data_IF_457378886855
#
_entry.id   IF_457378886855
#
_cell.length_a   1.000
_cell.length_b   1.000
_cell.length_c   1.000
_cell.angle_alpha   90.00
_cell.angle_beta   90.00
_cell.angle_gamma   90.00
#
_symmetry.space_group_name_H-M   'P 1'
#
loop_
_entity.id
_entity.type
_entity.pdbx_description
1 polymer ?
#
# COMPACT_ATOMS: atom_id res chain seq x y z
N UNK A 1 54.83 46.03 5.49
CA UNK A 1 53.76 44.70 5.33
C UNK A 1 52.50 44.88 5.56
N UNK A 2 51.67 44.55 4.40
CA UNK A 2 50.07 44.53 4.79
C UNK A 2 49.28 43.46 5.43
N UNK A 3 48.64 44.11 6.67
CA UNK A 3 47.39 42.68 6.85
C UNK A 3 46.02 43.74 7.14
N UNK A 4 45.53 43.51 5.85
CA UNK A 4 43.92 43.77 6.05
C UNK A 4 43.28 42.74 6.95
N UNK A 5 42.41 43.10 8.23
CA UNK A 5 41.92 42.44 8.84
C UNK A 5 40.43 42.12 7.95
N UNK A 6 39.99 41.77 6.91
CA UNK A 6 38.56 41.45 6.57
C UNK A 6 38.24 40.77 7.65
N UNK A 7 36.77 41.10 7.55
CA UNK A 7 35.70 40.23 7.81
C UNK A 7 35.16 38.62 7.83
N UNK A 8 34.96 38.13 8.66
CA UNK A 8 33.90 36.69 8.83
C UNK A 8 32.45 36.88 9.10
N UNK A 9 31.66 37.59 8.20
CA UNK A 9 30.65 37.08 8.50
C UNK A 9 30.47 35.90 7.55
N UNK A 10 30.05 34.62 8.24
CA UNK A 10 29.58 33.44 7.77
C UNK A 10 28.42 32.91 8.03
N UNK A 11 27.57 32.67 7.63
CA UNK A 11 26.55 32.20 7.25
C UNK A 11 25.81 30.92 7.87
N UNK A 12 24.92 31.24 8.64
CA UNK A 12 24.39 30.05 9.61
C UNK A 12 23.34 29.25 8.35
N UNK A 13 23.96 28.32 8.00
CA UNK A 13 23.24 27.50 6.68
C UNK A 13 21.82 26.81 7.62
N UNK A 14 20.99 27.32 7.25
CA UNK A 14 19.54 26.85 7.89
C UNK A 14 19.02 25.29 6.85
N UNK A 15 19.80 24.08 7.60
CA UNK A 15 19.65 22.97 6.56
C UNK A 15 18.25 22.64 7.07
N UNK A 16 17.10 22.59 5.89
CA UNK A 16 15.59 22.53 5.89
C UNK A 16 16.25 20.66 5.22
N UNK A 17 16.24 19.94 6.39
CA UNK A 17 16.00 18.57 5.71
C UNK A 17 14.53 18.34 5.47
N UNK A 18 14.02 18.53 4.17
CA UNK A 18 12.52 18.33 3.90
C UNK A 18 13.06 16.93 4.38
N UNK A 19 12.22 16.03 5.06
CA UNK A 19 11.74 14.91 5.46
C UNK A 19 10.63 14.71 4.31
N UNK A 20 10.40 14.71 3.01
CA UNK A 20 9.37 13.87 2.54
C UNK A 20 9.21 12.52 3.15
N UNK A 21 8.50 12.62 3.94
CA UNK A 21 8.25 11.20 4.55
C UNK A 21 7.36 10.63 3.90
N UNK A 22 7.91 9.62 2.89
CA UNK A 22 7.10 8.57 2.17
C UNK A 22 6.03 8.04 3.34
N UNK A 23 4.93 8.77 3.37
CA UNK A 23 3.80 8.02 3.94
C UNK A 23 2.98 6.86 3.26
N UNK A 24 3.28 5.61 3.86
CA UNK A 24 2.53 4.74 3.21
C UNK A 24 1.54 4.51 4.10
N UNK A 25 0.44 4.63 2.58
CA UNK A 25 -0.74 4.62 3.17
C UNK A 25 -1.52 3.77 3.59
N UNK A 26 -1.95 3.08 3.89
CA UNK A 26 -2.45 1.53 5.01
C UNK A 26 -4.32 1.50 4.81
N UNK A 27 -4.63 0.66 4.18
CA UNK A 27 -5.71 0.32 3.52
C UNK A 27 -5.94 -1.03 4.60
N UNK A 28 -7.04 -1.21 5.68
CA UNK A 28 -7.63 -2.26 6.42
C UNK A 28 -9.02 -3.07 5.78
N UNK A 29 -8.95 -3.90 5.62
CA UNK A 29 -10.01 -4.88 4.61
C UNK A 29 -10.49 -5.87 5.48
N UNK A 30 -11.77 -5.79 6.21
CA UNK A 30 -12.80 -7.08 6.46
C UNK A 30 -13.21 -7.76 5.77
N UNK A 31 -12.87 -9.44 5.92
CA UNK A 31 -13.54 -9.98 4.48
C UNK A 31 -15.08 -10.11 4.91
N UNK A 32 -15.46 -10.08 6.41
CA UNK A 32 -16.81 -10.10 6.68
C UNK A 32 -17.93 -8.92 5.95
N UNK A 33 -17.22 -8.20 5.86
CA UNK A 33 -18.60 -6.44 5.73
C UNK A 33 -17.62 -5.95 4.26
N UNK A 34 -16.16 -6.12 3.75
CA UNK A 34 -15.73 -5.03 3.14
C UNK A 34 -15.98 -6.24 1.26
N UNK A 35 -16.20 -7.05 1.52
CA UNK A 35 -16.14 -8.07 0.11
C UNK A 35 -17.40 -8.49 -0.02
N UNK A 36 -17.74 -7.97 -1.60
CA UNK A 36 -19.28 -8.65 -1.68
C UNK A 36 -19.19 -9.92 -2.62
N UNK A 37 -17.81 -10.47 -3.19
CA UNK A 37 -17.04 -11.62 -3.76
C UNK A 37 -15.47 -11.33 -3.68
N UNK A 38 -15.23 -12.78 -3.59
CA UNK A 38 -13.51 -13.03 -3.62
C UNK A 38 -13.93 -14.09 -4.49
N UNK A 39 -12.68 -14.42 -4.95
CA UNK A 39 -12.56 -15.49 -5.58
C UNK A 39 -11.17 -15.79 -5.86
N UNK A 40 -10.63 -16.96 -5.31
CA UNK A 40 -9.31 -17.21 -5.27
C UNK A 40 -8.74 -18.06 -6.34
N UNK A 41 -7.50 -18.04 -7.12
CA UNK A 41 -7.17 -18.92 -7.72
C UNK A 41 -6.23 -19.81 -6.68
N UNK A 42 -5.67 -21.10 -6.56
CA UNK A 42 -4.92 -21.45 -5.78
C UNK A 42 -4.31 -22.18 -6.26
N UNK A 43 -4.00 -22.84 -7.89
CA UNK A 43 -3.17 -23.62 -8.22
C UNK A 43 -3.59 -22.67 -10.18
N UNK A 44 -2.62 -22.23 -10.71
CA UNK A 44 -2.25 -22.69 -12.25
C UNK A 44 -1.40 -23.12 -12.83
N UNK A 45 -1.27 -24.22 -13.57
CA UNK A 45 -0.21 -24.78 -14.10
C UNK A 45 0.64 -23.97 -14.97
N UNK A 46 -0.08 -22.96 -15.14
CA UNK A 46 0.64 -22.52 -16.79
C UNK A 46 1.65 -21.27 -16.48
N UNK A 47 1.32 -20.83 -15.03
CA UNK A 47 1.83 -19.66 -14.33
C UNK A 47 3.01 -20.19 -13.40
N UNK A 48 4.42 -19.29 -13.50
CA UNK A 48 5.28 -19.25 -12.83
C UNK A 48 5.03 -18.20 -11.89
N UNK A 49 3.75 -18.13 -10.75
CA UNK A 49 3.55 -17.55 -9.71
C UNK A 49 4.12 -18.09 -8.34
N UNK A 50 4.77 -17.51 -7.72
CA UNK A 50 5.23 -17.91 -6.41
C UNK A 50 4.24 -17.72 -4.98
N UNK A 51 2.78 -17.26 -5.33
CA UNK A 51 1.82 -16.70 -4.78
C UNK A 51 0.48 -16.91 -5.18
N UNK A 52 -0.29 -16.71 -4.58
CA UNK A 52 -1.69 -17.20 -4.71
C UNK A 52 -2.37 -16.00 -5.36
N UNK A 53 -3.28 -16.14 -6.32
CA UNK A 53 -4.27 -14.93 -6.56
C UNK A 53 -5.86 -14.38 -6.36
N UNK A 54 -5.83 -13.71 -5.79
CA UNK A 54 -7.14 -13.23 -5.57
C UNK A 54 -7.71 -12.17 -6.48
N UNK A 55 -8.81 -12.24 -6.81
CA UNK A 55 -10.03 -11.32 -7.50
C UNK A 55 -11.08 -10.74 -6.14
N UNK A 56 -10.93 -9.49 -5.80
CA UNK A 56 -11.78 -9.10 -4.75
C UNK A 56 -12.88 -8.03 -5.61
N UNK A 57 -14.14 -7.75 -5.22
CA UNK A 57 -15.17 -7.09 -5.32
C UNK A 57 -15.51 -6.57 -4.51
N UNK A 58 -15.22 -5.44 -4.00
CA UNK A 58 -15.74 -4.80 -2.56
C UNK A 58 -17.50 -4.11 -2.77
N UNK A 59 -17.77 -4.16 -1.44
CA UNK A 59 -18.58 -3.51 -0.98
C UNK A 59 -18.90 -1.96 -1.79
N UNK A 60 -19.96 -1.26 -1.88
CA UNK A 60 -20.29 0.09 -2.28
C UNK A 60 -19.68 1.03 -1.31
N UNK A 61 -19.50 0.72 0.55
CA UNK A 61 -18.86 1.25 1.25
C UNK A 61 -17.10 1.53 1.16
N UNK A 62 -17.31 0.08 1.15
CA UNK A 62 -15.45 -0.18 0.87
C UNK A 62 -15.06 0.32 -0.54
N UNK A 63 -15.85 -0.08 -1.31
CA UNK A 63 -15.15 1.20 -2.65
C UNK A 63 -14.99 2.66 -2.40
N UNK A 64 -15.84 3.15 -2.05
CA UNK A 64 -15.57 4.75 -1.39
C UNK A 64 -14.84 4.91 -0.87
N UNK A 65 -14.34 3.90 0.65
CA UNK A 65 -13.42 4.03 0.76
C UNK A 65 -11.73 4.40 0.32
N UNK A 66 -11.68 2.82 -0.23
CA UNK A 66 -10.50 2.74 -1.22
C UNK A 66 -10.25 3.43 -2.05
N UNK A 67 -11.62 4.46 -2.90
CA UNK A 67 -10.97 5.29 -4.04
C UNK A 67 -10.84 6.32 -3.22
N UNK A 68 -11.20 7.07 -2.16
CA UNK A 68 -10.29 8.09 -0.87
C UNK A 68 -9.62 7.83 -0.99
N UNK A 69 -8.91 6.96 -0.20
CA UNK A 69 -7.56 6.84 0.21
C UNK A 69 -6.50 6.49 -1.02
N UNK A 70 -6.97 5.67 -1.92
CA UNK A 70 -6.04 5.86 -3.19
C UNK A 70 -5.96 6.81 -4.05
N UNK A 71 -6.74 7.59 -3.95
CA UNK A 71 -6.65 9.31 -4.58
C UNK A 71 -5.70 10.07 -3.83
N UNK A 72 -6.21 10.20 -2.60
CA UNK A 72 -4.92 10.82 -1.53
C UNK A 72 -3.54 10.06 -1.61
N UNK A 73 -3.32 9.16 -1.85
CA UNK A 73 -2.17 8.09 -2.14
C UNK A 73 -1.26 8.45 -3.37
N UNK A 74 -1.98 8.73 -4.22
CA UNK A 74 -1.55 8.54 -5.85
C UNK A 74 0.04 9.05 -5.93
N UNK A 75 0.93 8.21 -6.54
CA UNK A 75 2.51 8.49 -6.71
C UNK A 75 3.17 7.83 -5.41
N UNK A 76 2.03 7.36 -4.02
CA UNK A 76 2.80 6.90 -2.55
C UNK A 76 2.94 5.18 -2.56
N UNK A 77 3.45 4.26 -1.63
CA UNK A 77 3.25 3.09 -1.35
C UNK A 77 1.66 3.12 -0.59
N UNK A 78 1.01 2.30 -0.87
CA UNK A 78 -0.24 1.83 -0.30
C UNK A 78 -0.04 0.50 0.29
N UNK A 79 -0.08 0.39 1.77
CA UNK A 79 -0.04 -1.36 2.09
C UNK A 79 -1.70 -1.55 2.34
N UNK A 80 -1.63 -2.98 2.02
CA UNK A 80 -2.83 -3.40 1.81
C UNK A 80 -3.08 -4.36 2.64
N UNK A 81 -4.02 -4.22 3.99
CA UNK A 81 -4.25 -5.49 5.00
C UNK A 81 -5.72 -6.52 4.53
N UNK A 82 -6.09 -7.38 5.17
CA UNK A 82 -7.46 -7.95 4.99
C UNK A 82 -7.15 -8.91 6.10
N UNK A 83 -8.34 -8.75 7.37
CA UNK A 83 -8.71 -9.12 8.23
C UNK A 83 -7.25 -9.27 9.19
N UNK A 84 -6.47 -7.89 9.22
CA UNK A 84 -5.23 -7.92 9.70
C UNK A 84 -4.47 -8.21 9.13
N UNK A 85 -3.94 -8.97 8.45
CA UNK A 85 -2.91 -9.38 7.68
C UNK A 85 -2.71 -8.58 6.29
N UNK A 86 -1.14 -8.38 6.77
CA UNK A 86 -0.55 -7.49 5.35
C UNK A 86 -0.75 -8.12 4.16
N UNK A 87 -1.55 -8.09 3.15
CA UNK A 87 -1.13 -8.85 1.56
C UNK A 87 -0.21 -8.64 0.94
N UNK A 88 -0.23 -7.19 0.85
CA UNK A 88 0.93 -6.79 -0.35
C UNK A 88 0.92 -4.79 0.19
N UNK A 89 2.14 -4.76 -0.22
CA UNK A 89 2.48 -3.10 -0.48
C UNK A 89 2.91 -3.03 -1.70
N UNK A 90 2.09 -1.95 -2.43
CA UNK A 90 2.17 -1.67 -3.80
C UNK A 90 2.26 -0.04 -3.63
N UNK A 91 2.91 0.58 -4.84
CA UNK A 91 2.54 2.05 -5.33
C UNK A 91 1.44 2.38 -6.04
N UNK A 92 0.43 2.91 -5.45
CA UNK A 92 -0.50 3.17 -6.12
C UNK A 92 -0.61 4.22 -7.52
N UNK A 93 -0.75 4.01 -8.79
CA UNK A 93 -0.16 4.61 -9.79
C UNK A 93 -1.67 5.07 -10.44
N UNK A 94 -2.98 4.64 -9.86
CA UNK A 94 -4.30 5.31 -9.65
C UNK A 94 -5.20 4.39 -8.86
N UNK A 95 -6.59 5.70 -8.87
CA UNK A 95 -7.48 5.43 -8.11
C UNK A 95 -7.81 3.84 -8.03
N UNK A 96 -8.37 3.08 -7.33
CA UNK A 96 -8.62 1.76 -7.36
C UNK A 96 -10.61 1.62 -7.07
N UNK A 97 -10.22 0.76 -8.10
CA UNK A 97 -11.65 0.72 -7.72
C UNK A 97 -12.93 -0.03 -7.25
N UNK A 98 -13.68 -0.74 -7.35
CA UNK A 98 -14.42 -1.66 -6.84
C UNK A 98 -13.70 -2.92 -6.55
N UNK A 99 -13.71 -3.37 -7.93
CA UNK A 99 -12.81 -4.75 -8.50
C UNK A 99 -11.36 -4.41 -8.58
N UNK A 100 -10.43 -5.40 -7.96
CA UNK A 100 -9.07 -5.53 -8.34
C UNK A 100 -8.36 -6.68 -7.77
N UNK A 101 -7.50 -6.93 -8.38
CA UNK A 101 -6.91 -8.18 -7.96
C UNK A 101 -5.64 -8.22 -7.20
N UNK A 102 -5.58 -8.98 -6.12
CA UNK A 102 -4.22 -8.92 -5.08
C UNK A 102 -3.60 -10.15 -5.42
N UNK A 103 -2.23 -10.21 -4.94
CA UNK A 103 -1.35 -11.61 -5.05
C UNK A 103 -0.94 -11.67 -3.16
N UNK A 104 -1.40 -12.61 -3.40
CA UNK A 104 -1.35 -13.71 -1.96
C UNK A 104 0.39 -14.09 -1.44
N UNK A 105 1.26 -13.69 -1.12
CA UNK A 105 2.62 -14.39 -0.51
C UNK A 105 1.50 -15.77 -0.13
N UNK A 106 2.83 -16.97 -0.22
CA UNK A 106 2.53 -18.46 -0.17
C UNK A 106 2.73 -18.25 1.59
N UNK A 107 3.56 -17.57 1.91
CA UNK A 107 4.23 -17.52 3.37
C UNK A 107 2.86 -17.06 4.29
N UNK A 108 2.47 -15.97 4.38
CA UNK A 108 0.74 -15.64 4.78
C UNK A 108 -0.45 -16.35 4.59
N UNK A 109 -0.53 -17.19 3.48
CA UNK A 109 -1.69 -17.59 2.68
C UNK A 109 -2.08 -18.91 3.80
N UNK A 110 -0.75 -19.68 4.58
CA UNK A 110 -2.04 -20.43 5.41
C UNK A 110 -2.79 -19.88 6.51
N UNK A 111 -2.30 -18.65 7.08
CA UNK A 111 -2.58 -17.68 8.29
C UNK A 111 -4.35 -17.26 7.71
N UNK A 112 -3.89 -16.87 6.15
CA UNK A 112 -5.09 -15.43 6.53
C UNK A 112 -5.93 -16.23 5.29
N UNK A 113 -6.31 -17.33 4.68
CA UNK A 113 -7.30 -18.04 3.97
C UNK A 113 -7.91 -18.59 4.48
N UNK A 114 -7.70 -19.39 5.61
CA UNK A 114 -8.82 -19.90 6.86
C UNK A 114 -10.06 -18.22 7.32
N UNK A 115 -9.17 -16.98 7.57
CA UNK A 115 -9.98 -16.33 7.87
C UNK A 115 -10.94 -15.62 6.59
N UNK A 116 -10.74 -15.83 5.64
CA UNK A 116 -11.50 -15.08 4.72
C UNK A 116 -12.49 -15.93 4.48
N UNK A 117 -13.32 -17.49 5.49
CA UNK A 117 -14.28 -17.83 4.83
C UNK A 117 -15.12 -18.16 6.07
N UNK A 118 -14.57 -17.27 7.36
CA UNK A 118 -15.57 -17.09 8.63
C UNK A 118 -16.95 -16.20 8.20
#
# INVERSE_FOLDING_TARGET
MKKAMGWKIGLFLMVMTGATGSHAAEINLSSATDFTRMELLLKDSDRLHSGFEMNVTLSPEATERMQRITRESVGQNLTLSINGWTVSTATVQSVLGAQFRVSIPKAIAKDLLPTLVD
#
